data_IF_734110316453
#
_entry.id   IF_734110316453
#
_cell.length_a   1.000
_cell.length_b   1.000
_cell.length_c   1.000
_cell.angle_alpha   90.00
_cell.angle_beta   90.00
_cell.angle_gamma   90.00
#
_symmetry.space_group_name_H-M   'P 1'
#
loop_
_entity.id
_entity.type
_entity.pdbx_description
1 polymer ?
#
# COMPACT_ATOMS: atom_id res chain seq x y z
N UNK A 1 11.36 -3.11 5.39
CA UNK A 1 10.83 -3.13 3.67
C UNK A 1 11.36 -1.97 2.66
N UNK A 2 12.23 -2.30 1.83
CA UNK A 2 12.67 -1.48 1.21
C UNK A 2 11.37 -0.47 0.25
N UNK A 3 10.14 -1.13 0.23
CA UNK A 3 9.31 -0.54 -0.79
C UNK A 3 8.67 1.01 0.09
N UNK A 4 8.11 0.76 1.45
CA UNK A 4 7.75 1.76 2.13
C UNK A 4 8.93 3.25 2.34
N UNK A 5 10.01 2.99 2.12
CA UNK A 5 11.27 4.10 2.63
C UNK A 5 11.09 4.50 0.89
N UNK A 6 10.86 4.10 -0.30
CA UNK A 6 10.79 4.48 -1.60
C UNK A 6 9.50 5.11 -1.56
N UNK A 7 8.31 4.62 -1.08
CA UNK A 7 7.16 5.39 -0.86
C UNK A 7 7.41 6.82 -0.20
N UNK A 8 7.81 6.88 1.08
CA UNK A 8 7.82 7.78 1.54
C UNK A 8 8.52 8.73 0.80
N UNK A 9 10.06 8.34 0.47
CA UNK A 9 10.91 9.56 -0.62
C UNK A 9 9.94 10.12 -1.95
N UNK A 10 9.39 9.62 -2.26
CA UNK A 10 8.33 10.00 -3.52
C UNK A 10 7.02 10.39 -2.84
N UNK A 11 6.46 10.51 -2.00
CA UNK A 11 5.65 10.88 -1.41
C UNK A 11 4.07 11.05 -2.45
N UNK A 12 3.72 9.99 -2.83
CA UNK A 12 2.54 10.18 -3.31
C UNK A 12 1.31 10.33 -2.85
N UNK A 13 0.48 11.25 -3.66
CA UNK A 13 -1.25 11.12 -3.15
C UNK A 13 -1.66 9.66 -2.20
N UNK A 14 -1.85 7.98 -2.87
CA UNK A 14 -1.85 7.37 -2.83
C UNK A 14 -0.74 6.22 -3.75
N UNK A 15 -0.16 4.58 -2.73
CA UNK A 15 0.40 3.63 -3.48
C UNK A 15 0.13 2.90 -3.53
N UNK A 16 0.07 1.94 -4.08
CA UNK A 16 -0.50 0.03 -4.88
C UNK A 16 0.73 -0.61 -4.79
N UNK A 17 0.24 -0.94 -3.62
CA UNK A 17 1.78 -2.27 -3.93
C UNK A 17 1.04 -4.27 -4.38
N UNK A 18 1.76 -3.82 -5.19
CA UNK A 18 1.44 -5.60 -6.50
C UNK A 18 2.74 -6.16 -6.34
N UNK A 19 2.29 -7.43 -6.54
CA UNK A 19 3.66 -9.07 -6.75
C UNK A 19 3.94 -9.75 -5.43
N UNK A 20 2.95 -9.45 -4.33
CA UNK A 20 2.77 -9.90 -3.32
C UNK A 20 3.13 -11.78 -3.33
N UNK A 21 4.21 -12.19 -2.92
CA UNK A 21 4.21 -13.49 -3.03
C UNK A 21 2.87 -14.31 -2.40
N UNK A 22 2.42 -15.76 -2.18
CA UNK A 22 1.62 -16.29 -1.69
C UNK A 22 1.83 -16.18 0.36
N UNK A 23 3.13 -15.75 0.65
CA UNK A 23 3.77 -15.75 1.79
C UNK A 23 3.29 -14.61 2.26
N UNK A 24 2.68 -13.74 2.02
CA UNK A 24 2.01 -12.58 2.50
C UNK A 24 0.42 -12.38 2.88
N UNK A 25 -0.16 -12.50 3.92
CA UNK A 25 -0.89 -12.82 4.28
C UNK A 25 -1.36 -11.36 4.31
N UNK A 26 -2.79 -11.50 3.24
CA UNK A 26 -3.36 -10.07 2.50
C UNK A 26 -4.41 -9.36 3.68
N UNK A 27 -4.17 -10.43 5.04
CA UNK A 27 -4.90 -9.20 5.83
C UNK A 27 -4.01 -8.72 7.04
N UNK A 28 -2.85 -9.66 7.73
CA UNK A 28 -2.18 -8.87 8.33
C UNK A 28 -1.19 -7.69 8.36
N UNK A 29 -1.20 -7.90 6.12
CA UNK A 29 0.20 -7.14 5.76
C UNK A 29 -0.88 -5.48 5.40
N UNK A 30 -2.45 -5.84 5.52
CA UNK A 30 -3.01 -4.53 5.53
C UNK A 30 -3.28 -4.03 6.52
N UNK A 31 -3.27 -4.70 7.49
CA UNK A 31 -3.33 -3.83 8.87
C UNK A 31 -2.27 -3.19 9.39
N UNK A 32 -1.06 -3.84 8.99
CA UNK A 32 0.70 -3.08 9.79
C UNK A 32 0.54 -1.89 8.27
N UNK A 33 0.07 -1.99 7.30
CA UNK A 33 -0.01 -1.23 6.11
C UNK A 33 -1.12 0.15 6.60
N UNK A 34 -2.16 -0.19 6.83
CA UNK A 34 -3.27 0.83 7.29
C UNK A 34 -2.26 1.23 8.51
N UNK A 35 -1.82 0.73 9.71
CA UNK A 35 -1.12 1.55 10.82
C UNK A 35 -0.01 2.28 10.19
N UNK A 36 0.95 2.40 9.19
CA UNK A 36 2.02 3.24 8.48
C UNK A 36 1.23 4.55 7.73
N UNK A 37 0.31 3.96 6.86
CA UNK A 37 -0.57 4.89 6.39
C UNK A 37 -1.03 6.07 7.11
N UNK A 38 -1.59 5.83 8.49
CA UNK A 38 -2.23 6.57 9.92
C UNK A 38 -0.61 7.69 9.81
N UNK A 39 0.25 7.08 10.10
CA UNK A 39 1.57 6.96 10.62
C UNK A 39 2.25 8.58 9.50
N UNK A 40 2.16 8.32 8.46
CA UNK A 40 3.07 9.10 7.46
C UNK A 40 1.99 9.75 6.35
N UNK A 41 1.03 9.94 6.50
CA UNK A 41 -0.74 10.02 6.01
C UNK A 41 -0.40 10.15 4.38
N UNK A 42 0.16 8.97 4.09
CA UNK A 42 -0.18 8.29 2.91
C UNK A 42 -0.83 7.43 2.49
N UNK A 43 -1.65 7.18 1.84
CA UNK A 43 -2.92 6.46 1.22
C UNK A 43 -1.94 4.70 0.92
N UNK A 44 -1.45 4.23 1.73
CA UNK A 44 -1.21 2.96 0.97
C UNK A 44 -1.66 1.50 1.12
N UNK A 45 -1.74 0.91 0.17
CA UNK A 45 -2.64 -0.48 0.48
C UNK A 45 -2.21 -1.83 -1.28
N UNK A 46 -2.63 -3.15 -0.19
CA UNK A 46 -2.02 -3.86 -1.26
C UNK A 46 -2.85 -4.06 -2.07
N UNK A 47 -2.65 -4.49 -3.63
CA UNK A 47 -3.29 -4.31 -4.53
C UNK A 47 -4.11 -6.16 -4.33
N UNK A 48 -5.43 -6.13 -4.90
CA UNK A 48 -5.87 -7.32 -5.17
C UNK A 48 -6.58 -7.95 -6.12
N UNK A 49 -6.66 -9.24 -6.47
CA UNK A 49 -7.66 -8.76 -8.28
C UNK A 49 -8.69 -8.59 -8.49
N UNK A 50 -9.11 -7.90 -9.45
CA UNK A 50 -10.51 -7.13 -9.35
C UNK A 50 -10.54 -5.81 -8.59
N UNK A 51 -9.59 -5.13 -8.05
CA UNK A 51 -9.22 -3.93 -7.35
C UNK A 51 -9.73 -2.37 -8.19
N UNK A 52 -11.11 -2.06 -7.90
CA UNK A 52 -11.37 -1.30 -8.77
C UNK A 52 -10.93 0.44 -7.98
N UNK A 53 -10.01 0.60 -8.74
CA UNK A 53 -9.49 2.41 -7.79
C UNK A 53 -10.09 3.39 -8.74
N UNK A 54 -11.36 3.83 -8.23
CA UNK A 54 -11.40 5.62 -8.87
C UNK A 54 -10.26 6.72 -8.36
N UNK A 55 -9.62 6.94 -9.72
CA UNK A 55 -8.55 8.31 -9.53
C UNK A 55 -9.68 9.23 -10.20
N UNK A 56 -9.50 10.53 -9.21
CA UNK A 56 -10.15 11.79 -9.88
C UNK A 56 -8.23 12.32 -9.92
N UNK A 57 -8.15 12.96 -11.38
CA UNK A 57 -7.40 13.18 -12.00
C UNK A 57 -6.56 14.77 -12.13
#
# INVERSE_FOLDING_TARGET
MQTLDAVKRICPKRALLVGMTHEMDHHKDNETLEEWSRREGIDVQLARDGLRVYIDL
#
